data_IF_876974521440
#
_entry.id   IF_876974521440
#
_cell.length_a   1.000
_cell.length_b   1.000
_cell.length_c   1.000
_cell.angle_alpha   90.00
_cell.angle_beta   90.00
_cell.angle_gamma   90.00
#
_symmetry.space_group_name_H-M   'P 1'
#
loop_
_entity.id
_entity.type
_entity.pdbx_description
1 polymer ?
#
# COMPACT_ATOMS: atom_id res chain seq x y z
N UNK A 1 2.67 -8.21 7.76
CA UNK A 1 1.72 -7.92 8.95
C UNK A 1 0.55 -7.44 8.96
N UNK A 2 -0.85 -7.46 9.69
CA UNK A 2 -1.75 -6.76 9.83
C UNK A 2 -2.01 -5.84 10.76
N UNK A 3 -2.79 -4.71 10.40
CA UNK A 3 -3.14 -3.66 11.16
C UNK A 3 -4.31 -3.87 12.14
N UNK A 4 -4.73 -3.90 13.79
CA UNK A 4 -5.89 -3.98 14.38
C UNK A 4 -6.95 -2.54 13.23
N UNK A 5 -8.39 -3.12 13.33
CA UNK A 5 -8.85 -2.17 12.86
C UNK A 5 -9.54 -0.92 13.55
N UNK A 6 -8.87 -0.68 14.35
CA UNK A 6 -8.81 0.41 16.02
C UNK A 6 -7.97 1.52 15.52
N UNK A 7 -6.91 0.71 14.98
CA UNK A 7 -5.65 1.08 14.86
C UNK A 7 -5.32 2.29 13.29
N UNK A 8 -5.17 3.91 13.45
CA UNK A 8 -4.14 4.49 12.31
C UNK A 8 -3.82 3.43 11.70
N UNK A 9 -3.09 2.93 10.46
CA UNK A 9 -2.66 2.15 9.50
C UNK A 9 -1.47 2.99 9.36
N UNK A 10 -1.42 4.26 9.61
CA UNK A 10 -0.12 5.20 9.13
C UNK A 10 1.03 4.68 10.68
N UNK A 11 0.77 4.25 11.57
CA UNK A 11 1.31 4.24 12.75
C UNK A 11 2.10 2.45 12.17
N UNK A 12 1.86 1.76 10.69
CA UNK A 12 2.33 0.23 10.42
C UNK A 12 2.67 0.75 9.56
N UNK A 13 2.88 2.05 8.68
CA UNK A 13 4.03 1.87 7.85
C UNK A 13 4.96 1.87 7.88
N UNK A 14 6.24 2.31 9.10
CA UNK A 14 7.69 1.98 9.19
C UNK A 14 7.79 0.41 9.54
N UNK A 15 7.08 -0.03 10.28
CA UNK A 15 7.56 -2.02 10.80
C UNK A 15 6.94 -2.35 9.09
N UNK A 16 6.31 -1.82 8.33
CA UNK A 16 5.70 -2.68 7.19
C UNK A 16 7.01 -2.53 5.70
N UNK A 17 7.93 -1.05 5.89
CA UNK A 17 9.11 -1.09 5.18
C UNK A 17 9.89 -1.27 5.61
N UNK A 18 10.06 -1.85 6.60
CA UNK A 18 11.40 -2.70 6.95
C UNK A 18 11.11 -4.21 6.81
N UNK A 19 10.28 -4.90 6.38
CA UNK A 19 9.94 -6.15 6.33
C UNK A 19 10.19 -6.23 4.61
N UNK A 20 9.97 -4.99 4.15
CA UNK A 20 9.70 -5.29 2.55
C UNK A 20 11.04 -5.14 2.15
N UNK A 21 11.81 -6.33 1.17
CA UNK A 21 12.78 -6.66 0.38
C UNK A 21 12.29 -6.49 -1.02
N UNK A 22 13.30 -5.48 -2.18
CA UNK A 22 12.75 -5.33 -3.61
C UNK A 22 14.52 -6.21 -4.14
N UNK A 23 13.55 -7.14 -5.23
CA UNK A 23 14.64 -7.89 -5.75
C UNK A 23 15.26 -6.67 -6.67
N UNK A 24 16.71 -6.67 -6.68
CA UNK A 24 17.52 -5.75 -7.54
C UNK A 24 18.17 -6.34 -8.74
N UNK A 25 18.27 -5.96 -9.50
CA UNK A 25 18.91 -6.25 -10.80
C UNK A 25 20.49 -7.54 -10.60
N UNK A 26 21.01 -6.95 -9.99
CA UNK A 26 22.37 -7.85 -9.21
C UNK A 26 22.73 -7.36 -8.25
N UNK A 27 22.97 -8.53 -7.34
CA UNK A 27 23.42 -8.06 -5.75
C UNK A 27 22.48 -8.32 -4.87
N UNK A 28 22.99 -7.72 -3.62
CA UNK A 28 21.86 -7.75 -2.67
C UNK A 28 20.52 -6.81 -2.59
N UNK A 29 19.41 -7.75 -2.35
CA UNK A 29 18.12 -6.38 -2.45
C UNK A 29 18.14 -5.72 -1.96
N UNK A 30 17.49 -4.72 -2.60
CA UNK A 30 16.96 -3.61 -1.93
C UNK A 30 16.46 -3.10 -0.87
N UNK A 31 16.59 -3.21 0.16
CA UNK A 31 15.56 -2.79 1.46
C UNK A 31 14.76 -1.56 1.34
N UNK A 32 15.24 -0.84 0.25
CA UNK A 32 14.15 0.83 -0.02
C UNK A 32 14.00 0.81 -1.44
N UNK A 33 12.87 1.52 -1.29
CA UNK A 33 12.24 2.04 -2.17
C UNK A 33 13.03 3.39 -3.14
N UNK A 34 12.86 3.38 -4.18
CA UNK A 34 13.09 5.18 -4.82
C UNK A 34 11.81 6.01 -3.93
N UNK A 35 10.34 5.92 -4.37
CA UNK A 35 9.50 6.49 -4.47
C UNK A 35 8.38 5.51 -3.35
N UNK A 36 7.55 6.14 -2.44
CA UNK A 36 6.72 6.12 -1.92
C UNK A 36 5.53 6.64 -2.24
N UNK A 37 4.38 5.95 -3.07
CA UNK A 37 2.76 6.11 -2.62
C UNK A 37 2.19 6.07 -1.69
N UNK A 38 1.38 7.60 -1.57
CA UNK A 38 0.53 7.16 -0.36
C UNK A 38 -0.70 8.21 -0.27
N UNK A 39 -1.74 7.11 0.19
CA UNK A 39 -2.93 8.64 0.35
C UNK A 39 -2.49 9.49 1.63
N UNK A 40 -3.46 10.70 0.72
CA UNK A 40 -3.29 11.82 1.85
C UNK A 40 -3.61 11.26 3.56
N UNK A 41 -4.18 10.31 3.86
CA UNK A 41 -4.01 10.00 5.52
C UNK A 41 -2.86 9.93 5.91
N UNK A 42 -2.10 9.22 5.06
CA UNK A 42 -0.19 9.12 5.73
C UNK A 42 0.29 10.49 5.67
N UNK A 43 -0.03 11.55 5.22
CA UNK A 43 0.50 12.70 5.57
C UNK A 43 1.24 12.81 6.73
N UNK A 44 2.00 12.95 7.56
CA UNK A 44 2.30 12.83 8.64
C UNK A 44 4.30 13.20 8.79
N UNK A 45 4.85 14.18 9.60
CA UNK A 45 6.07 14.51 9.75
C UNK A 45 7.12 13.68 9.69
N UNK A 46 6.57 12.61 11.03
CA UNK A 46 7.51 11.42 11.39
C UNK A 46 7.17 10.64 9.90
N UNK A 47 6.60 10.24 9.46
CA UNK A 47 6.56 9.16 7.96
C UNK A 47 7.59 10.30 6.93
N UNK A 48 7.39 11.51 6.75
CA UNK A 48 8.47 12.25 5.96
C UNK A 48 9.86 12.12 6.17
N UNK A 49 10.37 12.44 7.29
CA UNK A 49 11.35 12.29 7.96
C UNK A 49 12.26 10.99 7.91
N UNK A 50 11.20 10.06 8.08
CA UNK A 50 11.50 8.66 7.94
C UNK A 50 11.90 8.60 6.30
N UNK A 51 11.00 9.22 4.97
CA UNK A 51 11.38 8.77 3.66
C UNK A 51 12.69 9.97 3.57
N UNK A 52 12.90 11.00 3.87
CA UNK A 52 14.44 11.76 3.99
C UNK A 52 15.54 10.69 4.63
N UNK A 53 15.51 10.29 5.40
CA UNK A 53 16.30 9.63 6.33
C UNK A 53 17.53 8.61 5.56
N UNK A 54 16.18 7.68 4.73
CA UNK A 54 16.45 6.88 3.83
C UNK A 54 16.71 7.26 2.15
N UNK A 55 16.53 8.36 1.45
CA UNK A 55 16.69 8.92 0.23
C UNK A 55 15.20 8.62 -0.54
N UNK A 56 14.42 8.19 0.46
CA UNK A 56 12.89 7.97 -0.83
C UNK A 56 11.96 9.02 -0.94
N UNK A 57 11.58 9.15 -1.69
CA UNK A 57 10.45 10.35 -2.67
C UNK A 57 9.10 10.46 -1.93
N UNK A 58 8.40 10.65 -0.72
CA UNK A 58 7.23 10.20 -0.91
C UNK A 58 6.43 11.54 -1.14
N UNK A 59 5.61 10.67 -2.39
CA UNK A 59 4.64 11.15 -3.26
C UNK A 59 3.37 11.28 -2.36
N UNK A 60 2.99 11.90 -1.01
CA UNK A 60 1.43 12.35 -0.74
C UNK A 60 1.25 13.45 -0.61
N UNK A 61 -0.12 13.56 -1.04
CA UNK A 61 -1.18 14.56 -1.04
C UNK A 61 -0.79 15.47 0.47
N UNK A 62 -0.69 16.47 0.58
CA UNK A 62 -1.07 17.40 1.70
C UNK A 62 -2.08 17.34 2.86
N UNK A 63 -2.09 17.42 3.60
CA UNK A 63 -3.04 17.27 4.46
C UNK A 63 -3.74 18.99 4.39
N UNK A 64 -4.79 19.21 4.66
CA UNK A 64 -5.20 20.74 4.23
C UNK A 64 -5.11 21.09 5.72
N UNK A 65 -3.35 21.84 6.15
CA UNK A 65 -3.14 22.76 7.34
C UNK A 65 -2.33 23.05 6.88
N UNK A 66 -2.12 24.42 7.78
CA UNK A 66 -1.67 25.51 8.08
C UNK A 66 -0.56 24.97 7.87
N UNK A 67 0.60 24.53 6.80
CA UNK A 67 1.63 24.53 6.41
C UNK A 67 2.27 24.60 5.08
N UNK A 68 3.95 24.70 4.57
CA UNK A 68 4.08 25.60 4.01
C UNK A 68 4.00 24.34 2.59
N UNK A 69 3.37 25.27 1.16
CA UNK A 69 3.50 24.23 -0.07
C UNK A 69 4.46 23.14 -0.05
N UNK A 70 5.07 22.18 -0.24
CA UNK A 70 5.59 21.08 -0.88
C UNK A 70 5.48 20.25 -2.63
N UNK A 71 6.49 20.30 -3.30
CA UNK A 71 6.09 19.52 -4.35
C UNK A 71 5.76 18.43 -4.46
N UNK A 72 4.63 18.19 -5.45
CA UNK A 72 4.09 17.16 -5.70
C UNK A 72 4.05 16.86 -6.87
N UNK A 73 4.39 15.77 -7.43
CA UNK A 73 4.17 14.98 -8.17
C UNK A 73 2.95 14.22 -8.50
N UNK A 74 1.77 15.27 -9.15
CA UNK A 74 0.45 14.32 -9.59
C UNK A 74 0.70 13.36 -11.12
N UNK A 75 1.17 13.84 -12.14
CA UNK A 75 1.56 12.76 -12.82
C UNK A 75 1.79 11.19 -11.75
N UNK A 76 3.26 10.91 -11.16
CA UNK A 76 3.37 9.94 -10.57
C UNK A 76 2.26 9.22 -9.43
N UNK A 77 1.46 10.84 -8.46
CA UNK A 77 0.62 9.86 -7.72
C UNK A 77 -0.37 9.17 -8.50
N UNK A 78 -0.91 9.30 -9.87
CA UNK A 78 -1.65 9.04 -10.92
C UNK A 78 -1.76 7.34 -10.71
N UNK A 79 -0.72 6.86 -10.74
CA UNK A 79 -0.41 5.92 -10.67
C UNK A 79 -0.75 4.52 -9.48
N UNK A 80 -1.27 5.51 -8.11
CA UNK A 80 -2.39 4.85 -7.39
C UNK A 80 -3.28 4.58 -7.72
N UNK A 81 -3.82 4.77 -8.78
CA UNK A 81 -5.59 4.29 -9.47
C UNK A 81 -4.95 2.39 -9.32
N UNK A 82 -3.35 1.85 -9.72
CA UNK A 82 -3.52 0.45 -9.74
C UNK A 82 -3.73 0.11 -8.23
N UNK A 83 -3.60 0.40 -7.27
CA UNK A 83 -3.50 0.26 -5.96
C UNK A 83 -5.08 0.53 -5.74
N UNK A 84 -5.66 1.77 -5.69
CA UNK A 84 -7.17 1.69 -5.48
C UNK A 84 -8.36 0.52 -6.66
N UNK A 85 -8.05 0.46 -7.51
CA UNK A 85 -8.75 -0.42 -8.65
C UNK A 85 -8.25 -1.81 -7.38
N UNK A 86 -7.18 -2.52 -6.82
CA UNK A 86 -7.00 -3.73 -6.53
C UNK A 86 -7.84 -3.69 -4.99
N UNK A 87 -8.40 -2.34 -4.45
CA UNK A 87 -8.98 -2.41 -3.33
C UNK A 87 -10.54 -2.29 -3.52
N UNK A 88 -11.15 -1.81 -4.64
CA UNK A 88 -11.96 -1.96 -5.02
C UNK A 88 -12.57 -3.17 -5.48
N UNK A 89 -11.61 -3.85 -5.83
CA UNK A 89 -12.13 -5.79 -5.77
C UNK A 89 -11.75 -6.60 -5.13
N UNK A 90 -11.07 -5.98 -4.04
CA UNK A 90 -11.32 -6.75 -3.06
C UNK A 90 -12.39 -6.53 -1.90
N UNK A 91 -12.98 -5.18 -2.04
CA UNK A 91 -14.39 -4.89 -1.66
C UNK A 91 -16.12 -5.13 -1.56
N UNK A 92 -15.60 -5.93 -3.48
CA UNK A 92 -16.48 -6.25 -3.75
C UNK A 92 -17.10 -7.87 -3.05
N UNK A 93 -16.24 -8.31 -2.86
CA UNK A 93 -16.32 -9.63 -1.70
C UNK A 93 -16.87 -9.13 -0.70
N UNK A 94 -18.07 -9.49 -0.11
CA UNK A 94 -18.47 -8.94 1.00
C UNK A 94 -18.11 -9.20 2.24
N UNK A 95 -17.34 -10.96 2.30
CA UNK A 95 -16.89 -11.27 3.62
C UNK A 95 -15.20 -10.65 3.85
N UNK A 96 -15.01 -10.16 2.94
CA UNK A 96 -13.42 -9.61 3.26
C UNK A 96 -13.74 -7.54 3.59
N UNK A 97 -14.61 -7.02 2.93
CA UNK A 97 -15.01 -5.90 3.56
C UNK A 97 -15.73 -5.60 5.30
N UNK A 98 -16.24 -6.71 5.42
CA UNK A 98 -16.77 -6.62 6.76
C UNK A 98 -15.70 -7.24 8.07
N UNK A 99 -14.85 -7.58 7.43
CA UNK A 99 -13.53 -8.30 8.05
C UNK A 99 -14.07 -9.24 9.00
N UNK A 100 -15.33 -10.25 8.21
CA UNK A 100 -16.01 -10.86 9.54
C UNK A 100 -14.78 -12.38 9.89
N UNK A 101 -13.42 -12.78 9.02
CA UNK A 101 -12.55 -13.76 10.36
C UNK A 101 -11.95 -13.35 11.54
N UNK A 102 -12.35 -13.24 12.31
CA UNK A 102 -11.83 -13.28 13.62
C UNK A 102 -10.31 -13.02 13.69
N UNK A 103 -10.04 -14.28 13.10
CA UNK A 103 -7.89 -14.83 13.32
C UNK A 103 -7.79 -13.79 11.74
N UNK A 104 -6.12 -13.38 12.09
CA UNK A 104 -5.56 -12.52 11.31
C UNK A 104 -5.10 -13.58 10.54
N UNK A 105 -4.79 -15.03 10.62
CA UNK A 105 -4.42 -16.10 9.73
C UNK A 105 -5.73 -16.52 8.99
N UNK A 106 -6.68 -16.37 9.43
CA UNK A 106 -8.05 -17.20 8.05
C UNK A 106 -8.19 -15.64 7.52
N UNK A 107 -8.26 -14.15 7.77
CA UNK A 107 -8.35 -12.78 7.04
C UNK A 107 -7.14 -13.10 6.20
N UNK A 108 -6.07 -13.55 6.41
CA UNK A 108 -4.73 -13.60 5.27
C UNK A 108 -5.04 -14.81 4.39
N UNK A 109 -5.64 -15.69 4.43
CA UNK A 109 -6.54 -16.80 3.53
C UNK A 109 -6.83 -16.40 2.51
N UNK A 110 -7.90 -15.39 3.05
CA UNK A 110 -8.97 -15.07 2.41
C UNK A 110 -8.26 -14.16 1.70
N UNK A 111 -7.61 -13.19 1.50
CA UNK A 111 -7.03 -11.81 1.31
C UNK A 111 -6.51 -12.96 -0.14
N UNK A 112 -5.36 -13.48 0.26
CA UNK A 112 -4.84 -14.61 -0.46
C UNK A 112 -5.97 -14.94 -1.75
N UNK A 113 -6.96 -16.06 -1.16
CA UNK A 113 -7.68 -16.63 -1.98
C UNK A 113 -8.41 -15.52 -3.48
N UNK A 114 -8.19 -14.51 -2.69
CA UNK A 114 -9.31 -13.30 -4.12
C UNK A 114 -8.34 -13.25 -4.90
N UNK A 115 -7.13 -12.94 -4.13
CA UNK A 115 -6.16 -12.41 -5.64
C UNK A 115 -5.55 -13.29 -6.42
N UNK A 116 -5.83 -14.91 -5.63
CA UNK A 116 -5.39 -16.19 -7.23
C UNK A 116 -6.67 -16.56 -7.32
N UNK A 117 -7.93 -15.70 -7.22
CA UNK A 117 -9.25 -16.11 -7.90
C UNK A 117 -9.02 -15.00 -9.15
N UNK A 118 -8.48 -13.69 -8.65
CA UNK A 118 -8.29 -12.64 -9.76
C UNK A 118 -7.37 -13.07 -10.50
N UNK A 119 -6.05 -13.68 -10.41
CA UNK A 119 -4.99 -13.47 -10.94
C UNK A 119 -5.65 -15.06 -11.87
N UNK A 120 -6.05 -16.02 -12.07
CA UNK A 120 -6.64 -16.88 -12.59
C UNK A 120 -7.86 -15.96 -13.78
N UNK A 121 -8.69 -15.59 -13.33
CA UNK A 121 -9.46 -15.09 -13.84
C UNK A 121 -8.62 -13.97 -15.10
N UNK A 122 -7.66 -13.22 -14.67
CA UNK A 122 -7.11 -12.55 -15.63
C UNK A 122 -6.28 -13.33 -16.62
N UNK A 123 -5.73 -14.13 -16.23
CA UNK A 123 -4.79 -15.49 -16.93
C UNK A 123 -6.00 -16.57 -17.77
N UNK A 124 -6.78 -16.47 -17.35
CA UNK A 124 -7.72 -17.70 -18.26
C UNK A 124 -9.10 -16.79 -18.66
N UNK A 125 -9.13 -15.57 -18.65
CA UNK A 125 -10.31 -14.70 -19.42
C UNK A 125 -9.51 -14.45 -20.94
N UNK A 126 -8.61 -15.42 -21.61
CA UNK A 126 -8.58 -15.59 -22.98
C UNK A 126 -9.84 -16.19 -23.65
N UNK A 127 -11.05 -15.33 -23.48
CA UNK A 127 -11.87 -15.03 -24.31
C UNK A 127 -11.83 -14.38 -25.97
N UNK A 128 -11.59 -15.37 -26.88
CA UNK A 128 -11.26 -14.21 -28.12
C UNK A 128 -12.28 -13.13 -28.16
#
# INVERSE_FOLDING_TARGET
MLSPGQEADSRYFMPLLEQISLPGSKGRPRKRCRCVLADKGYDSQILRQYCDRYGMQPIIPLRKMHRKPRLFDRPQYKKRNVIERLFSWLKEKRRLCTRYEKLASSFKAMVTLVCIEKCLRADFSDNP
#
